data_IF_528774154412
#
_entry.id   IF_528774154412
#
_cell.length_a   1.000
_cell.length_b   1.000
_cell.length_c   1.000
_cell.angle_alpha   90.00
_cell.angle_beta   90.00
_cell.angle_gamma   90.00
#
_symmetry.space_group_name_H-M   'P 1'
#
loop_
_entity.id
_entity.type
_entity.pdbx_description
1 polymer ?
#
# COMPACT_ATOMS: atom_id res chain seq x y z
N UNK A 1 -6.17 9.30 15.96
CA UNK A 1 -5.42 9.87 15.04
C UNK A 1 -4.98 9.07 13.62
N UNK A 2 -5.57 9.75 12.74
CA UNK A 2 -5.01 8.88 11.36
C UNK A 2 -3.47 8.94 10.65
N UNK A 3 -2.62 8.21 10.22
CA UNK A 3 -1.29 8.37 10.13
C UNK A 3 -0.75 9.84 9.20
N UNK A 4 -1.86 9.62 8.33
CA UNK A 4 -1.63 10.68 7.44
C UNK A 4 -2.47 10.91 6.53
N UNK A 5 -3.08 12.40 5.59
CA UNK A 5 -3.60 12.65 4.81
C UNK A 5 -3.26 12.41 3.62
N UNK A 6 -4.16 11.16 2.56
CA UNK A 6 -4.11 10.95 1.17
C UNK A 6 -4.03 12.18 -0.29
N UNK A 7 -3.38 12.60 -0.55
CA UNK A 7 -4.37 13.82 -1.70
C UNK A 7 -4.98 13.18 -2.90
N UNK A 8 -4.27 12.34 -3.00
CA UNK A 8 -4.50 11.28 -4.12
C UNK A 8 -6.31 10.97 -4.36
N UNK A 9 -6.56 10.31 -3.01
CA UNK A 9 -7.62 9.57 -2.24
C UNK A 9 -8.43 10.58 -1.96
N UNK A 10 -8.22 12.02 -1.31
CA UNK A 10 -8.78 12.65 -0.10
C UNK A 10 -9.41 12.21 0.91
N UNK A 11 -8.86 11.01 1.33
CA UNK A 11 -9.20 10.37 2.78
C UNK A 11 -7.78 10.17 3.63
N UNK A 12 -8.34 9.94 4.98
CA UNK A 12 -7.52 9.53 5.63
C UNK A 12 -6.98 8.30 5.79
N UNK A 13 -5.58 8.34 5.74
CA UNK A 13 -4.75 6.90 5.68
C UNK A 13 -4.34 6.23 7.34
N UNK A 14 -5.24 4.56 7.30
CA UNK A 14 -4.57 4.07 8.45
C UNK A 14 -4.12 3.18 8.50
N UNK A 15 -2.54 2.91 9.38
CA UNK A 15 -1.81 2.02 9.17
C UNK A 15 -2.33 0.82 10.32
N UNK A 16 -2.69 -0.08 10.11
CA UNK A 16 -3.04 -1.60 10.42
C UNK A 16 -2.52 -1.98 11.68
N UNK A 17 -2.09 -2.43 12.91
CA UNK A 17 -1.12 -2.92 13.59
C UNK A 17 -0.24 -4.45 12.97
N UNK A 18 -1.35 -5.28 11.97
CA UNK A 18 -0.68 -5.87 10.91
C UNK A 18 0.21 -5.01 9.95
N UNK A 19 -0.30 -4.22 9.28
CA UNK A 19 0.80 -3.69 8.66
C UNK A 19 1.94 -2.90 8.90
N UNK A 20 2.18 -2.13 9.81
CA UNK A 20 3.26 -2.07 10.87
C UNK A 20 4.40 -3.13 10.84
N UNK A 21 3.63 -4.46 11.44
CA UNK A 21 4.39 -5.49 11.45
C UNK A 21 5.33 -5.36 10.19
N UNK A 22 4.43 -5.84 9.19
CA UNK A 22 4.77 -6.46 8.00
C UNK A 22 5.62 -4.96 6.84
N UNK A 23 5.86 -4.06 7.01
CA UNK A 23 6.54 -2.73 6.99
C UNK A 23 8.10 -2.77 7.57
N UNK A 24 7.88 -2.89 8.69
CA UNK A 24 9.04 -2.98 9.72
C UNK A 24 9.97 -4.32 9.38
N UNK A 25 9.34 -5.36 9.09
CA UNK A 25 9.99 -6.77 8.51
C UNK A 25 10.62 -6.76 7.23
N UNK A 26 10.16 -5.89 6.41
CA UNK A 26 10.48 -5.50 5.08
C UNK A 26 11.02 -4.21 4.84
N UNK A 27 11.60 -3.44 5.86
CA UNK A 27 12.27 -2.39 5.79
C UNK A 27 11.43 -1.36 5.12
N UNK A 28 10.68 -0.99 5.38
CA UNK A 28 9.43 0.00 4.61
C UNK A 28 8.77 1.08 5.36
N UNK A 29 9.43 2.30 5.43
CA UNK A 29 9.10 3.21 6.61
C UNK A 29 7.87 3.95 5.53
N UNK A 30 7.68 4.97 6.74
CA UNK A 30 6.03 5.77 6.30
C UNK A 30 6.31 6.74 4.84
N UNK A 31 7.42 7.16 4.62
CA UNK A 31 7.61 8.03 3.44
C UNK A 31 7.19 6.96 2.12
N UNK A 32 7.90 5.74 2.05
CA UNK A 32 7.68 5.05 1.25
C UNK A 32 6.55 4.47 0.79
N UNK A 33 5.70 4.11 1.86
CA UNK A 33 4.45 3.47 2.10
C UNK A 33 3.72 4.99 1.32
N UNK A 34 3.87 6.21 1.57
CA UNK A 34 3.24 7.22 1.29
C UNK A 34 3.23 7.80 -0.41
N UNK A 35 5.01 7.40 -0.58
CA UNK A 35 4.95 7.58 -2.00
C UNK A 35 3.94 6.28 -2.89
N UNK A 36 3.69 5.13 -2.30
CA UNK A 36 3.22 3.76 -2.78
C UNK A 36 2.03 4.36 -3.01
N UNK A 37 1.25 4.64 -1.96
CA UNK A 37 -0.33 5.23 -1.97
C UNK A 37 -0.62 6.39 -3.03
N UNK A 38 0.44 7.84 -3.52
CA UNK A 38 0.12 8.66 -4.08
C UNK A 38 0.56 8.30 -5.51
N UNK A 39 1.67 7.89 -5.53
CA UNK A 39 2.04 7.95 -6.99
C UNK A 39 1.92 6.01 -7.65
N UNK A 40 1.44 5.19 -6.72
CA UNK A 40 1.91 3.66 -7.47
C UNK A 40 0.60 3.39 -8.16
N UNK A 41 0.61 2.35 -9.21
CA UNK A 41 -0.17 2.13 -9.90
C UNK A 41 -0.90 0.80 -8.84
N UNK A 42 -2.92 0.91 -9.34
CA UNK A 42 -3.85 0.66 -8.78
C UNK A 42 -4.65 -0.41 -9.39
N UNK A 43 -4.74 -1.37 -8.62
CA UNK A 43 -5.49 -2.49 -9.09
C UNK A 43 -6.56 -2.79 -8.09
N UNK A 44 -7.77 -3.00 -8.69
CA UNK A 44 -9.19 -3.16 -7.77
C UNK A 44 -9.41 -4.43 -8.11
N UNK A 45 -9.17 -5.04 -6.79
CA UNK A 45 -10.19 -6.62 -6.13
C UNK A 45 -11.39 -6.12 -6.31
N UNK A 46 -12.06 -5.54 -6.04
CA UNK A 46 -13.69 -5.13 -5.78
C UNK A 46 -13.74 -3.84 -5.15
N UNK A 47 -15.07 -3.39 -5.12
CA UNK A 47 -15.72 -1.79 -4.69
C UNK A 47 -14.53 -1.70 -3.94
N UNK A 48 -14.51 -2.19 -2.81
CA UNK A 48 -13.90 -1.55 -1.62
C UNK A 48 -12.35 -2.42 -1.54
N UNK A 49 -11.77 -2.98 -1.94
CA UNK A 49 -10.42 -3.65 -1.84
C UNK A 49 -9.36 -3.27 -3.09
N UNK A 50 -8.18 -3.04 -2.69
CA UNK A 50 -7.67 -2.61 -3.72
C UNK A 50 -6.07 -2.50 -3.16
N UNK A 51 -5.57 -2.92 -4.19
CA UNK A 51 -4.09 -3.14 -4.02
C UNK A 51 -3.59 -1.60 -4.72
N UNK A 52 -2.61 -1.16 -4.05
CA UNK A 52 -1.46 0.22 -4.72
C UNK A 52 -0.10 -0.38 -5.08
N UNK A 53 0.58 -0.58 -5.94
CA UNK A 53 1.77 -1.10 -5.78
C UNK A 53 2.84 -0.06 -6.84
N UNK A 54 4.21 -0.54 -6.57
CA UNK A 54 5.03 0.97 -7.17
C UNK A 54 6.62 -0.04 -7.64
N UNK A 55 7.70 0.57 -8.26
CA UNK A 55 8.59 0.41 -8.51
C UNK A 55 9.45 1.28 -7.42
N UNK A 56 9.96 1.01 -6.74
CA UNK A 56 10.95 1.60 -6.15
C UNK A 56 12.57 2.16 -6.37
N UNK A 57 13.23 3.29 -6.82
CA UNK A 57 14.37 2.93 -7.35
C UNK A 57 15.49 2.30 -6.11
N UNK A 58 16.58 1.37 -6.67
CA UNK A 58 17.65 1.14 -5.66
C UNK A 58 17.34 -0.04 -4.67
N UNK A 59 16.21 -0.51 -4.51
CA UNK A 59 15.30 -1.47 -4.36
C UNK A 59 15.61 -3.11 -4.82
N UNK A 60 16.09 -4.23 -4.37
CA UNK A 60 16.01 -5.25 -5.34
C UNK A 60 14.92 -6.36 -5.03
N UNK A 61 14.29 -5.94 -4.32
CA UNK A 61 12.68 -6.44 -3.89
C UNK A 61 11.32 -5.51 -4.37
N UNK A 62 11.60 -5.34 -5.38
CA UNK A 62 10.34 -4.82 -5.96
C UNK A 62 9.31 -5.44 -6.66
N UNK A 63 7.93 -5.16 -6.73
CA UNK A 63 7.64 -3.74 -6.58
C UNK A 63 7.33 -4.17 -5.50
N UNK A 64 6.76 -3.09 -4.50
CA UNK A 64 6.43 -2.87 -3.09
C UNK A 64 4.81 -2.88 -3.45
N UNK A 65 3.90 -3.36 -3.06
CA UNK A 65 2.24 -3.99 -2.96
C UNK A 65 2.32 -3.14 -1.57
N UNK A 66 1.02 -2.26 -1.75
CA UNK A 66 0.50 -2.20 -0.06
C UNK A 66 -1.42 -2.08 -0.74
N UNK A 67 -1.70 -3.41 0.28
CA UNK A 67 -3.16 -3.94 0.37
C UNK A 67 -3.83 -2.68 1.07
N UNK A 68 -4.67 -2.90 0.42
CA UNK A 68 -5.75 -1.29 0.59
C UNK A 68 -7.39 -1.84 1.00
N UNK A 69 -7.96 -1.23 1.92
CA UNK A 69 -9.57 -1.07 1.58
C UNK A 69 -9.82 0.34 1.60
N UNK A 70 -10.29 0.76 0.52
CA UNK A 70 -10.68 2.17 0.30
C UNK A 70 -12.45 2.16 0.89
N UNK A 71 -12.58 2.54 2.12
CA UNK A 71 -13.84 2.99 2.48
C UNK A 71 -14.53 4.40 2.41
N UNK A 72 -14.53 5.02 4.13
CA UNK A 72 -14.72 6.19 4.35
C UNK A 72 -13.50 6.81 4.44
N UNK A 73 -12.29 5.78 4.79
CA UNK A 73 -11.02 6.17 4.92
C UNK A 73 -10.49 5.29 4.44
N UNK A 74 -9.02 4.88 4.04
CA UNK A 74 -8.17 4.01 3.24
C UNK A 74 -7.52 3.69 4.40
N UNK A 75 -7.86 2.11 4.75
CA UNK A 75 -7.27 1.27 5.55
C UNK A 75 -6.16 0.45 4.66
N UNK A 76 -4.83 0.91 5.40
CA UNK A 76 -3.59 -0.23 4.64
C UNK A 76 -3.47 -1.73 5.50
N UNK A 77 -4.01 -2.61 4.80
CA UNK A 77 -3.87 -3.97 5.80
C UNK A 77 -2.42 -4.45 5.80
N UNK A 78 -1.99 -4.70 4.81
CA UNK A 78 -0.25 -5.31 4.98
C UNK A 78 0.42 -4.77 3.71
N UNK A 79 1.72 -4.89 3.71
CA UNK A 79 2.32 -4.43 2.48
C UNK A 79 3.42 -5.36 2.42
N UNK A 80 3.46 -5.77 0.55
CA UNK A 80 4.38 -6.82 0.25
C UNK A 80 5.24 -6.39 -0.80
N UNK A 81 6.34 -7.16 -0.63
CA UNK A 81 7.17 -7.17 -1.61
C UNK A 81 7.45 -7.99 -2.60
N UNK A 82 7.98 -7.94 -3.85
CA UNK A 82 8.35 -8.57 -4.88
C UNK A 82 7.27 -8.97 -5.15
N UNK A 83 6.06 -7.94 -5.51
CA UNK A 83 4.75 -8.59 -5.62
C UNK A 83 4.69 -8.81 -6.88
N UNK A 84 4.04 -10.35 -7.05
CA UNK A 84 4.07 -10.48 -8.61
C UNK A 84 2.40 -10.79 -8.21
N UNK A 85 2.04 -9.89 -10.19
CA UNK A 85 0.35 -10.28 -10.24
C UNK A 85 0.37 -11.30 -10.26
N UNK A 86 -0.27 -12.54 -9.58
CA UNK A 86 -0.80 -13.49 -10.52
C UNK A 86 -1.89 -13.16 -10.89
N UNK A 87 -2.02 -12.88 -12.25
CA UNK A 87 -3.52 -13.43 -12.95
C UNK A 87 -3.96 -14.67 -12.84
N UNK A 88 -5.18 -14.51 -11.98
CA UNK A 88 -6.01 -15.88 -11.73
C UNK A 88 -5.89 -16.22 -13.27
N UNK A 89 -5.38 -17.69 -13.71
CA UNK A 89 -5.50 -18.36 -14.57
C UNK A 89 -7.17 -19.07 -14.70
#
# INVERSE_FOLDING_TARGET
MADFHSRRFGKDVWITRHARSSMHKRNIDLETLKRVIEDGEIKRKNDLNLWIFMHIEGRTDNPICAAVVEADALIVKTVMIGWQLEDEA
#
